data_IF_579150061137
#
_entry.id   IF_579150061137
#
_cell.length_a   1.000
_cell.length_b   1.000
_cell.length_c   1.000
_cell.angle_alpha   90.00
_cell.angle_beta   90.00
_cell.angle_gamma   90.00
#
_symmetry.space_group_name_H-M   'P 1'
#
loop_
_entity.id
_entity.type
_entity.pdbx_description
1 polymer ?
#
# COMPACT_ATOMS: atom_id res chain seq x y z
N UNK A 1 25.12 5.28 -36.63
CA UNK A 1 26.09 4.99 -36.12
C UNK A 1 26.70 5.44 -34.86
N UNK A 2 26.87 6.43 -34.20
CA UNK A 2 26.59 6.82 -33.04
C UNK A 2 25.86 6.63 -31.81
N UNK A 3 24.65 7.14 -32.34
CA UNK A 3 23.35 7.09 -31.89
C UNK A 3 23.29 5.38 -31.28
N UNK A 4 23.12 4.34 -32.32
CA UNK A 4 23.17 3.11 -31.89
C UNK A 4 24.66 2.80 -30.97
N UNK A 5 25.38 3.39 -31.18
CA UNK A 5 26.28 2.90 -29.95
C UNK A 5 25.72 3.31 -29.20
N UNK A 6 25.40 4.90 -28.36
CA UNK A 6 24.99 4.76 -27.24
C UNK A 6 23.78 4.43 -26.78
N UNK A 7 22.44 4.03 -27.54
CA UNK A 7 21.72 2.55 -27.44
C UNK A 7 22.21 1.57 -26.50
N UNK A 8 23.22 1.24 -27.31
CA UNK A 8 23.35 -0.35 -27.38
C UNK A 8 24.52 -0.33 -25.83
N UNK A 9 24.99 1.29 -25.19
CA UNK A 9 25.42 0.95 -24.13
C UNK A 9 24.55 1.63 -23.34
N UNK A 10 23.37 1.91 -23.49
CA UNK A 10 22.18 2.17 -22.40
C UNK A 10 21.83 0.73 -21.96
N UNK A 11 21.71 -0.32 -23.10
CA UNK A 11 21.09 -1.58 -22.98
C UNK A 11 22.10 -2.29 -21.74
N UNK A 12 23.58 -2.31 -21.97
CA UNK A 12 24.44 -2.53 -20.65
C UNK A 12 24.26 -2.20 -19.73
N UNK A 13 24.09 -1.43 -19.13
CA UNK A 13 23.76 -0.46 -17.78
C UNK A 13 22.01 -1.06 -17.86
N UNK A 14 21.13 -0.66 -18.61
CA UNK A 14 20.02 -1.62 -18.39
C UNK A 14 20.00 -3.16 -17.46
N UNK A 15 20.99 -4.06 -17.93
CA UNK A 15 20.85 -5.16 -17.59
C UNK A 15 22.21 -5.46 -16.37
N UNK A 16 22.40 -3.87 -15.80
CA UNK A 16 22.63 -3.78 -14.61
C UNK A 16 22.05 -3.39 -13.86
N UNK A 17 20.94 -2.80 -14.14
CA UNK A 17 20.25 -1.72 -13.34
C UNK A 17 20.70 -0.40 -12.93
N UNK A 18 21.31 -0.21 -14.14
CA UNK A 18 22.49 1.50 -14.00
C UNK A 18 21.39 2.31 -14.39
N UNK A 19 19.86 2.60 -14.06
CA UNK A 19 19.06 3.42 -14.31
C UNK A 19 19.51 4.77 -14.68
N UNK A 20 20.17 5.75 -14.37
CA UNK A 20 20.71 7.07 -14.33
C UNK A 20 21.81 7.02 -15.82
N UNK A 21 22.94 5.67 -15.56
CA UNK A 21 23.62 5.70 -16.86
C UNK A 21 23.05 5.43 -17.77
N UNK A 22 21.96 4.65 -18.27
CA UNK A 22 21.39 4.05 -18.58
C UNK A 22 20.49 5.64 -19.71
N UNK A 23 19.70 5.73 -18.52
CA UNK A 23 19.59 7.51 -19.03
C UNK A 23 19.83 8.76 -19.84
N UNK A 24 21.24 8.53 -19.19
CA UNK A 24 22.13 9.79 -20.01
C UNK A 24 22.41 9.10 -21.46
N UNK A 25 23.08 7.76 -21.74
CA UNK A 25 23.48 7.36 -23.01
C UNK A 25 22.58 7.06 -24.23
N UNK A 26 20.81 7.07 -23.63
CA UNK A 26 19.56 7.25 -23.93
C UNK A 26 19.46 8.64 -24.45
N UNK A 27 19.51 9.42 -23.78
CA UNK A 27 19.42 10.48 -24.17
C UNK A 27 20.40 11.60 -24.76
N UNK A 28 21.91 10.79 -25.18
CA UNK A 28 22.90 10.92 -26.07
C UNK A 28 22.34 10.41 -27.24
N UNK A 29 21.85 9.15 -26.97
CA UNK A 29 21.05 8.53 -28.61
C UNK A 29 19.99 9.40 -29.71
N UNK A 30 19.23 10.07 -28.40
CA UNK A 30 18.15 10.85 -28.95
C UNK A 30 18.46 11.81 -29.39
N UNK A 31 19.74 12.74 -28.76
CA UNK A 31 20.16 13.88 -29.59
C UNK A 31 20.68 13.54 -30.82
N UNK A 32 21.71 12.42 -31.09
CA UNK A 32 21.83 11.86 -32.45
C UNK A 32 20.89 11.84 -33.58
N UNK A 33 19.87 11.41 -33.22
CA UNK A 33 19.17 10.69 -33.95
C UNK A 33 17.72 11.07 -33.71
N UNK A 34 17.10 12.26 -33.21
CA UNK A 34 15.35 13.04 -33.28
C UNK A 34 14.31 11.99 -33.87
N UNK A 35 14.41 10.67 -34.44
CA UNK A 35 13.58 9.95 -34.72
C UNK A 35 13.82 8.54 -34.49
N UNK A 36 15.14 8.00 -33.24
CA UNK A 36 15.51 7.06 -32.54
C UNK A 36 14.59 6.46 -31.37
N UNK A 37 13.31 6.02 -32.27
CA UNK A 37 11.90 5.59 -31.89
C UNK A 37 11.87 4.50 -30.67
N UNK A 38 13.18 3.80 -30.60
CA UNK A 38 13.39 2.27 -29.62
C UNK A 38 14.47 3.16 -28.39
N UNK A 39 14.93 4.45 -28.53
CA UNK A 39 15.68 5.07 -27.69
C UNK A 39 14.60 5.69 -26.68
N UNK A 40 13.45 6.71 -26.98
CA UNK A 40 12.41 7.06 -26.65
C UNK A 40 11.49 6.20 -25.68
N UNK A 41 11.24 4.69 -26.71
CA UNK A 41 10.40 3.84 -25.81
C UNK A 41 11.66 3.51 -24.72
N UNK A 42 12.47 3.26 -24.62
CA UNK A 42 13.43 2.67 -23.34
C UNK A 42 13.27 4.09 -22.23
N UNK A 43 13.29 5.28 -23.03
CA UNK A 43 13.52 6.33 -21.77
C UNK A 43 12.29 6.27 -21.03
N UNK A 44 10.83 5.93 -21.83
CA UNK A 44 9.64 6.04 -21.44
C UNK A 44 9.32 4.81 -20.61
N UNK A 45 10.08 3.46 -20.43
CA UNK A 45 9.81 2.28 -19.97
C UNK A 45 10.59 2.90 -18.45
N UNK A 46 11.90 3.23 -18.77
CA UNK A 46 12.60 3.83 -17.13
C UNK A 46 11.63 4.52 -16.39
N UNK A 47 12.04 5.94 -16.95
CA UNK A 47 11.11 6.64 -16.15
C UNK A 47 9.49 6.68 -15.63
N UNK A 48 9.03 5.54 -16.32
CA UNK A 48 7.73 5.10 -15.25
C UNK A 48 7.87 4.14 -14.60
N UNK A 49 9.06 3.52 -14.68
CA UNK A 49 9.29 2.04 -13.64
C UNK A 49 9.86 2.83 -12.49
N UNK A 50 10.62 4.10 -12.95
CA UNK A 50 11.57 5.33 -11.76
C UNK A 50 10.42 6.00 -11.17
N UNK A 51 8.76 5.59 -11.82
CA UNK A 51 7.90 7.10 -10.82
C UNK A 51 8.25 8.54 -11.60
N UNK A 52 8.73 8.64 -12.66
CA UNK A 52 8.78 10.24 -13.13
C UNK A 52 8.08 9.84 -14.58
N UNK A 53 6.48 9.89 -14.13
CA UNK A 53 5.51 9.74 -14.74
C UNK A 53 5.87 10.98 -15.95
N UNK A 54 5.96 12.33 -15.54
CA UNK A 54 6.01 13.42 -16.67
C UNK A 54 6.80 13.44 -17.93
N UNK A 55 8.49 12.72 -17.12
CA UNK A 55 9.13 12.37 -18.24
C UNK A 55 8.97 11.30 -19.44
N UNK A 56 8.33 10.27 -18.78
CA UNK A 56 7.35 8.77 -19.51
C UNK A 56 6.67 9.51 -20.25
N UNK A 57 5.47 10.32 -19.96
CA UNK A 57 4.74 10.53 -20.69
C UNK A 57 5.32 11.28 -22.39
N UNK A 58 6.39 12.46 -22.25
CA UNK A 58 7.25 12.79 -23.28
C UNK A 58 7.19 12.13 -24.02
N UNK A 59 8.32 11.38 -23.10
CA UNK A 59 8.99 9.77 -24.18
C UNK A 59 8.15 9.41 -25.10
N UNK A 60 7.16 8.60 -24.27
CA UNK A 60 5.89 7.95 -24.98
C UNK A 60 5.18 9.12 -26.68
N UNK A 61 5.05 10.11 -26.05
CA UNK A 61 3.76 11.06 -26.75
C UNK A 61 5.44 11.11 -28.24
N UNK A 62 6.81 11.41 -27.96
CA UNK A 62 7.96 10.90 -29.56
C UNK A 62 7.81 9.78 -29.92
N UNK A 63 7.79 9.22 -29.43
CA UNK A 63 7.36 6.91 -29.69
C UNK A 63 6.41 7.20 -31.22
N UNK A 64 5.14 7.74 -30.22
CA UNK A 64 3.96 8.26 -31.48
C UNK A 64 3.95 9.02 -32.45
N UNK A 65 4.58 9.98 -32.13
CA UNK A 65 4.61 10.90 -33.02
C UNK A 65 5.57 10.84 -34.36
N UNK A 66 6.67 9.53 -34.24
CA UNK A 66 7.79 8.90 -35.06
C UNK A 66 6.85 8.07 -35.41
N UNK A 67 6.27 6.76 -34.84
CA UNK A 67 5.37 5.68 -35.33
C UNK A 67 4.67 5.76 -34.03
N UNK A 68 2.90 5.87 -34.86
CA UNK A 68 2.02 5.28 -34.27
C UNK A 68 1.78 3.68 -33.81
N UNK A 69 2.57 3.21 -35.01
CA UNK A 69 2.54 1.94 -34.46
C UNK A 69 3.81 0.88 -34.23
N UNK A 70 4.39 1.41 -33.40
CA UNK A 70 5.56 0.66 -33.23
C UNK A 70 5.40 -0.10 -32.28
N UNK A 71 4.86 0.02 -31.19
CA UNK A 71 4.44 -1.13 -30.01
C UNK A 71 3.05 -0.77 -29.16
N UNK A 72 2.12 -1.83 -29.33
CA UNK A 72 1.35 -1.71 -28.47
C UNK A 72 1.54 -1.21 -27.24
N UNK A 73 2.85 -1.23 -26.12
CA UNK A 73 3.28 -1.60 -25.13
C UNK A 73 3.47 0.15 -24.86
N UNK A 74 3.41 0.85 -25.75
CA UNK A 74 3.85 2.19 -25.99
C UNK A 74 2.45 2.64 -25.28
N UNK A 75 1.15 2.84 -26.12
CA UNK A 75 0.07 2.67 -25.63
C UNK A 75 -0.34 2.65 -24.27
N UNK A 76 -0.13 1.72 -23.89
CA UNK A 76 -0.22 1.29 -22.32
C UNK A 76 0.65 2.06 -21.78
N UNK A 77 1.72 2.03 -21.95
CA UNK A 77 2.97 3.22 -21.04
C UNK A 77 2.62 4.12 -20.96
N UNK A 78 2.09 4.99 -22.09
CA UNK A 78 1.47 6.58 -22.37
C UNK A 78 0.38 6.40 -21.04
N UNK A 79 -0.57 5.40 -21.25
CA UNK A 79 -1.99 6.11 -20.59
C UNK A 79 -1.59 5.60 -19.04
N UNK A 80 -0.88 4.81 -18.80
CA UNK A 80 -0.31 4.63 -17.25
C UNK A 80 0.20 5.66 -16.75
N UNK A 81 1.09 6.57 -17.26
CA UNK A 81 1.48 7.88 -17.20
C UNK A 81 0.82 9.25 -17.49
N UNK A 82 -0.49 8.98 -17.91
CA UNK A 82 -1.27 9.80 -18.31
C UNK A 82 -2.31 9.72 -16.92
N UNK A 83 -2.59 8.55 -16.00
CA UNK A 83 -3.36 8.45 -15.16
C UNK A 83 -2.47 8.82 -13.91
N UNK A 84 -1.34 8.79 -13.92
CA UNK A 84 -0.46 9.16 -12.85
C UNK A 84 -0.47 10.86 -12.62
N UNK A 85 -0.62 11.06 -13.86
CA UNK A 85 -0.30 12.55 -14.21
C UNK A 85 -1.61 12.96 -13.98
N UNK A 86 -2.52 12.68 -13.54
CA UNK A 86 -4.52 13.38 -13.77
C UNK A 86 -4.75 13.21 -15.03
N UNK A 87 -4.47 12.78 -16.31
CA UNK A 87 -4.53 13.07 -17.25
C UNK A 87 -5.85 11.43 -17.89
N UNK A 88 -6.75 12.11 -16.99
CA UNK A 88 -7.21 10.69 -16.87
C UNK A 88 -8.39 10.17 -18.32
N UNK A 89 -9.13 11.27 -18.96
CA UNK A 89 -9.66 11.06 -20.04
C UNK A 89 -9.00 10.13 -21.50
N UNK A 90 -7.42 11.21 -21.63
CA UNK A 90 -6.35 10.49 -22.57
C UNK A 90 -6.03 8.90 -22.24
N UNK A 91 -5.71 8.78 -20.55
CA UNK A 91 -5.25 7.50 -20.32
C UNK A 91 -6.47 6.55 -20.64
N UNK A 92 -7.96 7.23 -20.48
CA UNK A 92 -8.95 6.20 -20.82
C UNK A 92 -8.96 5.78 -22.01
N UNK A 93 -9.16 6.74 -23.29
CA UNK A 93 -8.37 6.72 -24.85
C UNK A 93 -7.27 5.22 -24.85
N UNK A 94 -5.77 5.95 -24.29
CA UNK A 94 -4.77 5.19 -24.62
C UNK A 94 -4.75 3.21 -24.14
N UNK A 95 -5.95 3.54 -23.12
CA UNK A 95 -5.74 2.27 -22.85
C UNK A 95 -6.51 1.37 -23.53
N UNK A 96 -8.01 1.86 -23.70
CA UNK A 96 -8.79 1.64 -24.93
C UNK A 96 -8.21 1.23 -26.27
N UNK A 97 -7.32 1.76 -26.78
CA UNK A 97 -6.45 1.59 -27.82
C UNK A 97 -5.42 0.47 -27.82
N UNK A 98 -4.89 0.46 -27.19
CA UNK A 98 -4.30 -0.59 -26.00
C UNK A 98 -4.81 -2.05 -26.21
N UNK A 99 -6.38 -1.87 -25.84
CA UNK A 99 -6.48 -3.37 -25.63
C UNK A 99 -7.15 -3.73 -26.86
N UNK A 100 -7.27 -2.75 -28.07
CA UNK A 100 -7.74 -2.99 -29.44
C UNK A 100 -6.69 -3.84 -30.31
N UNK A 101 -5.38 -3.92 -29.25
CA UNK A 101 -4.70 -4.75 -30.12
C UNK A 101 -4.56 -6.02 -30.09
N UNK A 102 -4.42 -7.57 -31.39
CA UNK A 102 -4.64 -8.80 -30.64
C UNK A 102 -3.43 -9.64 -30.27
N UNK A 103 -3.84 -10.31 -29.51
CA UNK A 103 -2.27 -11.52 -28.72
C UNK A 103 -2.39 -10.92 -27.12
N UNK A 104 -2.93 -9.80 -26.53
CA UNK A 104 -2.85 -8.66 -25.58
C UNK A 104 -2.85 -10.83 -24.39
N UNK A 105 -2.25 -10.87 -23.28
CA UNK A 105 -2.27 -11.73 -22.27
C UNK A 105 -3.50 -11.47 -21.80
N UNK A 106 -4.14 -12.62 -21.07
CA UNK A 106 -5.24 -12.24 -20.32
C UNK A 106 -4.75 -11.41 -18.75
N UNK A 107 -3.32 -11.52 -18.17
CA UNK A 107 -2.98 -10.60 -17.13
C UNK A 107 -2.91 -9.25 -17.71
N UNK A 108 -2.71 -8.63 -18.79
CA UNK A 108 -2.31 -7.31 -19.41
C UNK A 108 -3.58 -6.98 -19.71
N UNK A 109 -4.99 -7.69 -20.03
CA UNK A 109 -6.05 -7.60 -19.97
C UNK A 109 -6.60 -7.03 -18.76
N UNK A 110 -6.66 -7.71 -18.03
CA UNK A 110 -7.28 -7.45 -16.35
C UNK A 110 -6.68 -6.23 -15.86
N UNK A 111 -5.02 -6.05 -15.85
CA UNK A 111 -4.32 -4.75 -15.91
C UNK A 111 -4.80 -3.41 -15.94
N UNK A 112 -5.14 -3.62 -17.36
CA UNK A 112 -5.99 -2.44 -18.53
C UNK A 112 -6.99 -2.25 -18.31
N UNK A 113 -8.20 -3.59 -17.45
CA UNK A 113 -9.58 -3.01 -17.36
C UNK A 113 -9.60 -2.21 -16.05
N UNK A 114 -8.47 -2.78 -15.28
CA UNK A 114 -8.39 -2.17 -13.46
C UNK A 114 -8.16 -0.56 -14.20
N UNK A 115 -7.27 -0.24 -14.46
CA UNK A 115 -7.07 1.12 -15.01
C UNK A 115 -7.68 2.27 -15.84
N UNK A 116 -8.85 1.12 -16.82
CA UNK A 116 -9.92 1.69 -17.30
C UNK A 116 -11.10 1.98 -16.02
N UNK A 117 -11.10 1.70 -15.40
CA UNK A 117 -11.64 1.18 -14.47
C UNK A 117 -11.82 2.56 -13.18
N UNK A 118 -10.35 2.79 -12.94
CA UNK A 118 -9.65 3.92 -12.41
C UNK A 118 -9.58 5.32 -13.06
N UNK A 119 -10.12 5.47 -14.58
CA UNK A 119 -10.10 6.22 -15.27
C UNK A 119 -11.41 6.95 -14.98
N UNK A 120 -12.64 5.89 -15.00
CA UNK A 120 -13.77 6.34 -15.35
C UNK A 120 -14.03 7.33 -13.72
N UNK A 121 -13.49 6.17 -12.57
CA UNK A 121 -13.75 6.93 -11.35
C UNK A 121 -13.19 8.05 -11.11
N UNK A 122 -12.10 8.17 -11.37
CA UNK A 122 -11.21 9.60 -11.05
C UNK A 122 -11.83 10.27 -12.49
N UNK A 123 -12.33 10.27 -13.28
CA UNK A 123 -13.43 11.73 -14.19
C UNK A 123 -14.71 11.97 -13.06
N UNK A 124 -15.17 11.16 -12.60
CA UNK A 124 -16.14 11.58 -11.70
C UNK A 124 -15.59 11.81 -10.29
N UNK A 125 -14.84 11.45 -9.51
CA UNK A 125 -14.62 11.89 -8.63
C UNK A 125 -13.77 13.53 -8.60
N UNK A 126 -12.58 13.78 -9.35
CA UNK A 126 -12.38 14.93 -9.52
C UNK A 126 -13.69 16.24 -9.92
N UNK A 127 -14.76 15.88 -10.68
CA UNK A 127 -15.98 16.97 -10.40
C UNK A 127 -16.54 17.04 -8.82
N UNK A 128 -16.43 16.41 -7.70
CA UNK A 128 -16.71 16.26 -6.31
C UNK A 128 -15.56 16.72 -5.69
N UNK A 129 -14.71 17.33 -5.52
CA UNK A 129 -13.53 17.44 -4.51
C UNK A 129 -13.90 17.52 -3.23
N UNK A 130 -13.63 16.40 -2.07
CA UNK A 130 -14.03 17.00 -0.85
C UNK A 130 -12.59 17.37 -0.48
N UNK A 131 -12.75 19.00 0.54
CA UNK A 131 -11.94 19.48 1.30
C UNK A 131 -10.89 18.75 2.40
N UNK A 132 -9.64 18.37 1.99
CA UNK A 132 -8.77 18.00 2.44
C UNK A 132 -7.82 18.76 2.94
N UNK A 133 -7.37 19.01 4.15
CA UNK A 133 -6.50 20.05 5.01
C UNK A 133 -5.99 19.13 6.11
N UNK A 134 -5.08 18.12 5.71
CA UNK A 134 -4.59 17.69 6.89
C UNK A 134 -3.55 18.37 7.67
N UNK A 135 -3.64 18.57 9.09
CA UNK A 135 -2.20 19.23 10.13
C UNK A 135 -1.42 17.95 10.31
N UNK A 136 -0.63 18.47 10.00
CA UNK A 136 0.65 17.97 10.68
C UNK A 136 0.78 17.90 12.14
N UNK A 137 0.70 16.74 12.75
CA UNK A 137 0.56 16.86 14.36
C UNK A 137 2.10 17.33 15.38
N UNK A 138 2.88 17.85 14.53
CA UNK A 138 4.38 18.49 14.74
C UNK A 138 5.44 17.46 15.25
N UNK A 139 6.45 18.19 16.03
CA UNK A 139 7.89 17.37 15.68
C UNK A 139 7.94 16.38 17.31
N UNK A 140 6.86 16.65 18.22
CA UNK A 140 6.76 15.81 19.01
C UNK A 140 6.46 14.18 18.67
N UNK A 141 5.57 13.71 17.54
CA UNK A 141 4.96 13.33 16.87
C UNK A 141 5.72 12.43 15.76
N UNK A 142 5.64 13.47 15.04
CA UNK A 142 6.37 13.49 13.20
C UNK A 142 7.69 14.10 13.15
N UNK A 143 8.72 12.31 13.01
CA UNK A 143 10.42 13.10 13.00
C UNK A 143 10.56 13.02 11.50
N UNK A 144 11.71 12.50 11.66
CA UNK A 144 12.78 12.21 10.20
C UNK A 144 12.13 10.66 9.79
N UNK A 145 11.48 9.94 10.73
CA UNK A 145 11.34 8.38 10.56
C UNK A 145 10.46 8.28 10.14
N UNK A 146 9.85 7.07 10.16
CA UNK A 146 8.68 6.37 9.40
C UNK A 146 7.60 6.05 10.22
N UNK A 147 6.66 6.58 10.60
CA UNK A 147 5.56 7.08 11.61
C UNK A 147 4.23 6.99 10.93
N UNK A 148 3.52 5.64 11.16
CA UNK A 148 2.01 5.19 10.29
C UNK A 148 1.43 4.43 11.49
N UNK A 149 0.30 3.89 10.58
CA UNK A 149 -0.76 3.13 11.48
C UNK A 149 -1.30 3.73 12.60
N UNK A 150 -1.31 5.07 13.02
CA UNK A 150 -2.22 5.69 14.00
C UNK A 150 -3.43 5.38 15.03
N UNK A 151 -3.69 4.53 16.22
CA UNK A 151 -4.81 4.57 16.74
C UNK A 151 -4.68 5.56 17.98
N UNK A 152 -5.81 6.26 18.10
CA UNK A 152 -6.56 6.89 18.89
C UNK A 152 -7.30 6.56 19.49
N UNK A 153 -7.09 6.92 21.28
CA UNK A 153 -8.37 6.15 22.38
C UNK A 153 -9.43 6.71 22.85
N UNK A 154 -10.36 6.01 23.17
CA UNK A 154 -11.55 6.53 22.88
C UNK A 154 -11.99 8.06 23.49
N UNK A 155 -11.21 8.46 24.70
CA UNK A 155 -10.93 9.81 24.89
C UNK A 155 -10.60 10.74 24.48
N UNK A 156 -9.73 10.09 23.14
CA UNK A 156 -8.94 11.24 22.52
C UNK A 156 -8.01 11.72 23.16
N UNK A 157 -7.03 11.07 24.37
CA UNK A 157 -6.16 11.70 24.75
C UNK A 157 -4.76 11.21 24.44
N UNK A 158 -4.70 9.82 24.21
CA UNK A 158 -3.65 9.19 23.77
C UNK A 158 -3.73 8.75 22.17
N UNK A 159 -2.39 8.60 21.62
CA UNK A 159 -2.20 7.85 20.44
C UNK A 159 -0.91 7.29 20.60
N UNK A 160 -1.29 5.92 19.97
CA UNK A 160 -0.47 5.07 19.57
C UNK A 160 0.19 4.91 17.78
N UNK A 161 1.23 4.52 17.48
CA UNK A 161 1.59 4.14 16.52
C UNK A 161 2.94 3.59 16.33
N UNK A 162 2.92 3.26 14.67
CA UNK A 162 4.10 2.37 14.60
C UNK A 162 5.56 3.19 14.48
N UNK A 163 6.46 3.15 14.92
CA UNK A 163 7.97 3.98 13.84
C UNK A 163 8.31 2.97 13.40
N UNK A 164 9.30 3.06 12.54
CA UNK A 164 10.30 2.27 11.84
C UNK A 164 11.53 2.97 12.21
N UNK A 165 12.52 2.20 12.79
CA UNK A 165 13.89 3.34 13.44
C UNK A 165 15.03 2.25 12.85
N UNK A 166 15.76 2.24 12.18
CA UNK A 166 16.70 1.43 11.59
C UNK A 166 16.24 -0.14 10.91
N UNK A 167 15.03 -0.17 10.71
CA UNK A 167 14.62 -1.30 10.10
C UNK A 167 13.90 -2.16 11.57
N UNK A 168 13.63 -1.65 12.35
CA UNK A 168 12.85 -2.11 13.39
C UNK A 168 11.66 -1.18 14.11
N UNK A 169 10.51 -2.14 13.49
CA UNK A 169 9.16 -1.44 14.08
C UNK A 169 8.88 -1.53 15.17
N UNK A 170 8.55 -0.58 15.55
CA UNK A 170 8.45 -0.51 18.06
C UNK A 170 7.06 0.83 17.95
N UNK A 171 6.34 0.63 18.71
CA UNK A 171 5.33 1.43 19.23
C UNK A 171 5.99 3.17 20.33
N UNK A 172 5.09 4.00 19.56
CA UNK A 172 5.40 5.32 20.28
C UNK A 172 3.78 5.41 20.55
N UNK A 173 3.79 5.78 21.78
CA UNK A 173 3.12 6.88 22.55
C UNK A 173 3.12 8.04 22.67
N UNK A 174 1.82 9.30 22.49
CA UNK A 174 1.86 10.23 22.75
C UNK A 174 0.84 10.97 23.92
N UNK A 175 0.58 11.89 24.55
CA UNK A 175 -0.63 12.21 25.17
C UNK A 175 -0.58 13.65 25.06
N UNK A 176 -1.83 13.73 24.72
CA UNK A 176 -2.39 14.96 24.52
C UNK A 176 -2.97 15.86 25.80
N UNK A 177 -2.13 16.91 26.08
CA UNK A 177 -2.60 17.97 27.11
C UNK A 177 -2.64 19.14 26.24
N UNK A 178 -3.42 19.64 27.13
CA UNK A 178 -4.53 20.70 26.35
C UNK A 178 -4.73 20.67 25.36
N UNK A 179 -4.33 21.52 23.97
CA UNK A 179 -4.58 20.97 22.60
C UNK A 179 -3.42 20.83 21.70
N UNK A 180 -2.06 19.75 22.82
CA UNK A 180 -1.03 19.36 22.08
C UNK A 180 -0.52 18.18 22.25
N UNK A 181 0.49 17.35 21.38
CA UNK A 181 0.82 16.40 21.88
C UNK A 181 1.96 16.42 22.48
N UNK A 182 2.30 15.74 23.46
CA UNK A 182 3.69 15.52 23.89
C UNK A 182 4.69 14.92 23.30
N UNK A 183 6.06 15.15 23.64
CA UNK A 183 6.98 14.09 22.01
C UNK A 183 6.75 12.31 22.65
N UNK A 184 6.72 11.90 21.79
CA UNK A 184 5.93 10.48 21.74
C UNK A 184 7.57 9.69 22.48
N UNK A 185 7.13 8.74 22.92
CA UNK A 185 7.70 7.71 24.10
C UNK A 185 7.66 6.42 23.46
N UNK A 186 8.35 5.60 23.77
CA UNK A 186 8.05 3.96 24.03
C UNK A 186 7.05 3.86 24.28
N UNK A 187 5.83 2.71 24.22
CA UNK A 187 4.64 2.39 24.55
C UNK A 187 5.09 1.86 25.54
N UNK A 188 5.82 0.34 25.57
CA UNK A 188 6.06 -0.36 26.77
C UNK A 188 6.92 -1.11 26.35
N UNK A 189 8.22 -1.87 27.12
CA UNK A 189 9.46 -2.29 27.01
C UNK A 189 8.70 -3.88 26.84
N UNK A 190 7.79 -4.57 27.51
CA UNK A 190 7.26 -5.36 27.67
C UNK A 190 6.29 -5.94 26.03
N UNK A 191 6.19 -5.14 25.07
CA UNK A 191 5.55 -5.05 23.89
C UNK A 191 6.57 -5.21 23.11
N UNK A 192 7.37 -3.60 23.04
CA UNK A 192 8.73 -3.68 21.78
C UNK A 192 9.90 -4.27 22.25
N UNK A 193 10.41 -4.65 21.04
CA UNK A 193 11.39 -5.96 21.49
C UNK A 193 12.74 -5.51 20.53
N UNK A 194 13.89 -5.84 21.01
CA UNK A 194 15.19 -5.34 19.93
C UNK A 194 15.35 -6.14 18.85
N UNK A 195 14.21 -7.41 18.78
CA UNK A 195 14.90 -8.33 17.70
C UNK A 195 13.66 -8.20 17.00
N UNK A 196 12.93 -8.22 17.45
CA UNK A 196 11.17 -8.64 16.41
C UNK A 196 10.85 -7.20 16.24
N UNK A 197 9.79 -6.85 14.74
CA UNK A 197 8.79 -5.86 14.66
C UNK A 197 7.49 -6.40 14.83
N UNK A 198 7.00 -4.72 16.04
CA UNK A 198 5.74 -5.12 16.40
C UNK A 198 5.69 -3.68 15.83
N UNK A 199 3.87 -3.93 14.73
CA UNK A 199 3.65 -2.88 14.37
C UNK A 199 2.03 -3.17 13.75
N UNK A 200 1.28 -2.74 13.38
CA UNK A 200 -0.14 -2.53 13.01
C UNK A 200 -1.30 -3.11 14.33
N UNK A 201 -1.15 -2.16 15.02
CA UNK A 201 -2.09 -2.41 16.32
C UNK A 201 -3.25 -1.51 16.22
N UNK A 202 -4.48 -2.09 17.33
CA UNK A 202 -5.74 -1.60 17.53
C UNK A 202 -5.26 -1.55 18.78
N UNK A 203 -6.41 -0.69 19.74
CA UNK A 203 -6.64 -0.56 21.00
C UNK A 203 -8.36 -1.26 20.86
N UNK A 204 -8.81 -2.06 22.02
CA UNK A 204 -10.24 -1.68 21.99
C UNK A 204 -10.82 -0.74 23.04
N UNK A 205 -12.04 -0.19 22.94
CA UNK A 205 -12.64 0.89 23.25
C UNK A 205 -12.86 0.88 24.67
N UNK A 206 -12.48 0.34 25.65
CA UNK A 206 -12.39 0.20 26.94
C UNK A 206 -11.06 0.57 27.42
N UNK A 207 -10.15 0.43 26.32
CA UNK A 207 -8.40 0.84 26.70
C UNK A 207 -8.20 -0.26 26.93
N UNK A 208 -8.25 -1.71 27.59
CA UNK A 208 -8.10 -2.44 28.47
C UNK A 208 -7.25 -3.78 27.47
N UNK A 209 -7.14 -3.64 25.97
CA UNK A 209 -6.47 -4.93 25.05
C UNK A 209 -5.77 -3.75 24.07
N UNK A 210 -4.99 -3.96 23.92
CA UNK A 210 -3.89 -4.07 22.56
C UNK A 210 -3.96 -5.16 21.70
N UNK A 211 -4.50 -5.29 20.64
CA UNK A 211 -4.09 -6.37 19.62
C UNK A 211 -2.85 -5.96 18.53
N UNK A 212 -2.09 -6.37 18.11
CA UNK A 212 -1.09 -5.91 17.42
C UNK A 212 -0.58 -6.80 16.64
N UNK A 213 0.67 -6.93 15.32
CA UNK A 213 1.04 -7.59 14.47
C UNK A 213 2.48 -7.34 15.05
N UNK A 214 3.30 -9.22 15.86
CA UNK A 214 4.36 -9.40 15.76
C UNK A 214 5.00 -9.82 14.87
N UNK A 215 5.72 -10.08 14.19
CA UNK A 215 6.70 -10.64 12.97
C UNK A 215 7.87 -11.34 13.98
N UNK A 216 7.84 -12.55 13.17
CA UNK A 216 9.29 -13.41 13.27
C UNK A 216 9.32 -13.85 14.73
N UNK A 217 8.03 -13.73 15.71
CA UNK A 217 8.63 -14.25 16.91
C UNK A 217 8.35 -15.73 17.07
N UNK A 218 9.40 -16.18 18.18
CA UNK A 218 9.85 -17.27 18.34
C UNK A 218 8.43 -18.24 19.12
N UNK A 219 7.42 -17.45 18.96
CA UNK A 219 6.06 -18.38 19.77
C UNK A 219 5.03 -17.96 18.33
N UNK A 220 5.54 -17.85 17.77
CA UNK A 220 4.43 -17.66 16.43
C UNK A 220 4.35 -18.76 15.50
N UNK A 221 2.73 -18.89 14.78
CA UNK A 221 2.64 -19.76 14.28
C UNK A 221 2.93 -19.23 12.89
N UNK A 222 2.94 -18.25 12.17
CA UNK A 222 3.98 -17.99 11.12
C UNK A 222 4.32 -16.77 11.16
N UNK A 223 4.52 -15.94 9.83
CA UNK A 223 5.64 -15.05 9.59
C UNK A 223 4.83 -13.70 10.41
N UNK A 224 3.82 -13.63 10.30
CA UNK A 224 3.58 -12.24 11.22
C UNK A 224 2.36 -13.21 11.76
N UNK A 225 1.90 -12.69 12.94
CA UNK A 225 0.65 -13.43 13.75
C UNK A 225 0.26 -12.06 14.57
N UNK A 226 -0.97 -12.31 15.13
CA UNK A 226 -2.00 -11.73 15.57
C UNK A 226 -1.70 -11.55 17.27
N UNK A 227 -0.76 -10.68 18.20
CA UNK A 227 -0.71 -11.12 19.40
C UNK A 227 -1.37 -9.90 20.37
N UNK A 228 -1.64 -10.07 21.44
CA UNK A 228 -2.56 -9.32 22.66
C UNK A 228 -1.83 -9.26 23.55
N UNK A 229 -1.81 -7.66 24.15
CA UNK A 229 -1.55 -7.41 25.60
C UNK A 229 -2.26 -6.91 26.26
N UNK A 230 -2.83 -7.01 27.32
CA UNK A 230 -3.79 -6.18 28.44
C UNK A 230 -3.40 -5.44 29.25
N UNK A 231 -3.75 -3.93 29.67
CA UNK A 231 -3.44 -3.29 30.79
C UNK A 231 -3.72 -3.61 31.82
N UNK A 232 -2.68 -3.76 32.98
CA UNK A 232 -2.95 -4.12 34.21
C UNK A 232 -2.83 -3.07 35.08
N UNK A 233 -3.41 -1.97 34.49
CA UNK A 233 -3.53 -0.63 35.72
C UNK A 233 -2.48 0.34 35.27
N UNK A 234 -1.06 -0.37 35.61
CA UNK A 234 0.38 0.73 35.34
C UNK A 234 0.95 0.44 34.03
N UNK A 235 0.48 -0.81 33.57
CA UNK A 235 1.21 -0.96 32.28
C UNK A 235 0.77 -1.86 31.45
N UNK A 236 1.87 -2.06 30.07
CA UNK A 236 0.90 -3.72 29.46
C UNK A 236 1.41 -4.86 29.74
N UNK A 237 0.39 -5.97 30.02
CA UNK A 237 1.38 -7.26 30.19
C UNK A 237 2.17 -7.40 29.30
N UNK A 238 3.20 -8.87 29.48
CA UNK A 238 3.64 -9.40 28.71
C UNK A 238 2.20 -9.91 27.14
N UNK A 239 2.84 -9.60 25.68
CA UNK A 239 1.79 -10.38 24.93
C UNK A 239 1.84 -11.74 24.96
N UNK A 240 1.01 -11.94 24.42
CA UNK A 240 0.52 -13.54 24.28
C UNK A 240 0.01 -13.33 22.37
N UNK A 241 0.94 -15.09 21.84
CA UNK A 241 0.22 -14.98 20.57
C UNK A 241 -1.57 -15.56 20.83
N UNK A 242 -2.24 -14.88 19.94
CA UNK A 242 -4.15 -15.14 19.78
C UNK A 242 -4.35 -16.35 19.65
N UNK A 243 -3.23 -17.12 18.98
CA UNK A 243 -3.24 -18.47 18.23
C UNK A 243 -4.19 -19.07 17.41
N UNK A 244 -4.51 -20.55 16.87
CA UNK A 244 -5.30 -20.85 15.95
C UNK A 244 -6.81 -20.45 16.79
N UNK A 245 -8.27 -20.46 15.77
CA UNK A 245 -7.77 -20.29 14.28
C UNK A 245 -7.60 -19.12 13.53
N UNK A 246 -7.39 -17.88 14.79
CA UNK A 246 -6.94 -16.55 13.88
C UNK A 246 -5.68 -16.50 13.31
N UNK A 247 -4.85 -16.88 13.69
CA UNK A 247 -3.06 -17.29 13.59
C UNK A 247 -3.15 -18.23 12.54
N UNK A 248 -2.47 -18.03 11.47
CA UNK A 248 -2.10 -19.97 10.73
C UNK A 248 -0.76 -19.95 10.45
N UNK A 249 -0.13 -20.66 9.59
CA UNK A 249 1.51 -20.93 9.16
C UNK A 249 1.72 -19.32 8.20
N UNK A 250 0.44 -18.49 7.57
CA UNK A 250 0.69 -17.79 6.61
C UNK A 250 1.18 -16.54 7.18
N UNK A 251 0.31 -15.05 6.97
CA UNK A 251 0.75 -14.42 7.42
C UNK A 251 -0.51 -13.60 7.78
N UNK A 252 -0.75 -13.08 9.54
CA UNK A 252 -2.10 -12.30 9.86
C UNK A 252 -1.23 -11.06 10.17
N UNK A 253 -2.14 -10.38 10.05
CA UNK A 253 -1.61 -8.24 10.24
C UNK A 253 -2.28 -7.54 10.53
N UNK A 254 -2.84 -6.50 10.54
CA UNK A 254 -3.36 -5.20 10.85
C UNK A 254 -4.56 -5.81 11.53
N UNK A 255 -4.86 -5.53 12.73
CA UNK A 255 -5.95 -5.91 13.36
C UNK A 255 -6.89 -4.96 13.78
N UNK A 256 -8.19 -4.86 13.84
CA UNK A 256 -9.16 -4.01 13.93
C UNK A 256 -10.50 -4.45 14.79
N UNK A 257 -10.78 -4.26 16.42
CA UNK A 257 -11.78 -4.75 16.66
C UNK A 257 -12.73 -3.71 16.94
N UNK A 258 -13.83 -4.83 16.51
CA UNK A 258 -15.22 -4.05 16.84
C UNK A 258 -15.26 -3.11 18.40
N UNK A 259 -16.34 -2.19 18.31
CA UNK A 259 -16.73 -1.15 19.41
C UNK A 259 -17.48 -2.27 20.70
N UNK A 260 -17.49 -3.73 20.64
CA UNK A 260 -18.32 -4.35 21.59
C UNK A 260 -17.11 -4.91 21.81
N UNK A 261 -15.87 -5.11 21.42
CA UNK A 261 -14.91 -5.99 21.76
C UNK A 261 -14.91 -7.51 21.14
N UNK A 262 -16.58 -8.01 20.28
CA UNK A 262 -16.38 -9.64 19.80
C UNK A 262 -16.48 -9.29 18.72
N UNK A 263 -15.74 -8.89 17.44
CA UNK A 263 -15.26 -8.89 16.12
C UNK A 263 -13.81 -8.47 16.05
N UNK A 264 -13.09 -9.16 15.70
CA UNK A 264 -12.00 -8.94 15.21
C UNK A 264 -11.80 -9.10 13.23
N UNK A 265 -11.92 -7.72 12.87
CA UNK A 265 -11.37 -8.00 11.68
C UNK A 265 -9.93 -7.95 11.30
N UNK A 266 -9.21 -8.43 10.32
CA UNK A 266 -7.59 -8.52 10.16
C UNK A 266 -7.74 -8.81 8.47
N UNK A 267 -5.96 -8.89 8.01
CA UNK A 267 -5.33 -8.94 7.15
C UNK A 267 -4.88 -10.49 7.18
N UNK A 268 -5.19 -11.47 6.15
CA UNK A 268 -4.53 -12.63 5.93
C UNK A 268 -4.30 -12.90 4.40
N UNK A 269 -2.84 -14.10 4.16
CA UNK A 269 -2.70 -14.53 3.01
C UNK A 269 -3.44 -16.03 3.14
N UNK A 270 -4.35 -16.23 4.02
CA UNK A 270 -4.81 -18.03 4.04
C UNK A 270 -5.71 -18.41 3.52
N UNK A 271 -5.24 -19.75 2.67
CA UNK A 271 -5.73 -20.27 1.71
C UNK A 271 -7.62 -20.17 1.83
N UNK A 272 -8.13 -19.93 1.00
CA UNK A 272 -9.72 -19.74 0.63
C UNK A 272 -9.65 -17.86 0.55
N UNK A 273 -8.88 -16.78 0.12
CA UNK A 273 -8.87 -15.97 -0.09
C UNK A 273 -9.49 -15.46 -1.86
N UNK A 274 -9.81 -14.43 -1.71
CA UNK A 274 -9.74 -13.81 -3.37
C UNK A 274 -8.13 -13.16 -3.85
N UNK A 275 -7.30 -12.55 -3.33
CA UNK A 275 -6.66 -11.86 -3.84
C UNK A 275 -4.93 -12.67 -3.32
N UNK A 276 -4.02 -11.81 -3.02
CA UNK A 276 -2.77 -11.69 -2.01
C UNK A 276 -3.27 -11.46 -0.71
N UNK A 277 -3.70 -10.15 -0.44
CA UNK A 277 -3.95 -10.26 0.92
C UNK A 277 -5.19 -9.99 0.82
N UNK A 278 -6.38 -10.42 1.99
CA UNK A 278 -7.71 -10.16 1.79
C UNK A 278 -8.15 -9.72 3.39
N UNK A 279 -9.49 -9.18 3.45
CA UNK A 279 -9.85 -8.63 4.97
C UNK A 279 -10.55 -10.02 5.11
N UNK A 280 -10.35 -10.25 6.75
CA UNK A 280 -11.22 -11.48 6.91
C UNK A 280 -11.91 -11.21 8.53
N UNK A 281 -13.07 -12.03 8.69
CA UNK A 281 -13.20 -11.62 10.77
C UNK A 281 -13.44 -12.98 11.22
N UNK A 282 -13.27 -12.87 12.40
CA UNK A 282 -13.41 -13.65 13.72
C UNK A 282 -14.03 -13.04 14.91
N UNK A 283 -15.26 -13.68 15.34
CA UNK A 283 -16.06 -13.51 16.66
C UNK A 283 -15.59 -14.03 17.65
N UNK A 284 -15.61 -13.25 18.58
CA UNK A 284 -15.22 -13.85 20.28
C UNK A 284 -16.30 -14.78 20.55
N UNK A 285 -16.21 -15.97 21.10
CA UNK A 285 -16.75 -16.89 20.98
C UNK A 285 -17.27 -16.57 22.88
N UNK A 286 -18.62 -17.13 23.28
CA UNK A 286 -19.10 -17.12 24.94
C UNK A 286 -17.58 -17.80 25.99
N UNK A 287 -17.24 -18.21 25.22
CA UNK A 287 -16.03 -19.61 26.25
C UNK A 287 -14.73 -18.83 26.18
N UNK A 288 -14.54 -17.54 25.19
CA UNK A 288 -13.36 -16.72 25.74
C UNK A 288 -12.40 -17.19 24.42
N UNK A 289 -12.76 -18.28 23.50
CA UNK A 289 -12.19 -18.72 22.03
C UNK A 289 -12.73 -17.76 20.92
N UNK A 290 -11.62 -17.52 19.94
CA UNK A 290 -11.99 -17.00 18.76
C UNK A 290 -12.20 -18.01 17.69
N UNK A 291 -13.60 -17.63 17.25
CA UNK A 291 -14.20 -18.57 15.81
C UNK A 291 -13.60 -18.43 14.78
N UNK A 292 -13.83 -19.70 13.57
CA UNK A 292 -12.82 -19.59 12.43
C UNK A 292 -13.17 -18.56 11.56
N UNK A 293 -12.33 -18.12 10.96
CA UNK A 293 -12.04 -16.53 10.47
C UNK A 293 -12.88 -16.73 9.30
N UNK A 294 -13.72 -15.68 8.99
CA UNK A 294 -14.91 -15.96 7.47
C UNK A 294 -14.25 -15.01 6.42
N UNK A 295 -13.90 -14.93 5.74
CA UNK A 295 -13.35 -14.16 4.28
C UNK A 295 -14.66 -13.16 3.98
N UNK A 296 -14.58 -11.73 3.72
CA UNK A 296 -15.60 -10.74 4.01
C UNK A 296 -15.95 -10.35 2.51
N UNK A 297 -15.59 -11.85 1.41
CA UNK A 297 -16.12 -11.68 0.32
C UNK A 297 -15.79 -11.03 -0.49
N UNK A 298 -16.36 -11.07 -2.01
CA UNK A 298 -15.91 -10.29 -3.00
C UNK A 298 -16.77 -8.72 -3.46
N UNK A 299 -17.38 -8.55 -2.41
CA UNK A 299 -17.95 -7.17 -2.04
C UNK A 299 -17.09 -5.84 -1.59
N UNK A 300 -16.04 -6.74 -0.60
CA UNK A 300 -14.76 -6.29 0.06
C UNK A 300 -13.69 -6.75 -0.75
N UNK A 301 -13.42 -8.12 -0.64
CA UNK A 301 -11.94 -9.09 -1.32
C UNK A 301 -11.76 -8.54 -2.68
N UNK A 302 -11.11 -7.91 -3.46
CA UNK A 302 -10.67 -8.79 -5.12
C UNK A 302 -9.58 -9.55 -5.18
N UNK A 303 -9.79 -9.73 -6.53
CA UNK A 303 -8.20 -10.61 -7.03
C UNK A 303 -6.76 -9.78 -6.84
N UNK A 304 -6.74 -8.51 -6.15
CA UNK A 304 -5.34 -7.90 -5.50
C UNK A 304 -5.41 -7.84 -4.05
N UNK A 305 -4.94 -6.61 -3.47
CA UNK A 305 -5.02 -7.00 -1.78
C UNK A 305 -5.63 -5.95 -1.41
N UNK A 306 -6.30 -6.19 -0.34
CA UNK A 306 -7.48 -5.37 0.62
C UNK A 306 -6.15 -5.30 1.92
N UNK A 307 -6.41 -4.32 2.53
CA UNK A 307 -5.28 -3.70 3.95
C UNK A 307 -5.75 -2.96 4.57
N UNK A 308 -5.17 -2.82 5.76
CA UNK A 308 -5.46 -1.85 6.63
C UNK A 308 -7.18 -1.83 7.33
N UNK A 309 -8.03 -2.71 7.24
CA UNK A 309 -9.22 -2.70 8.06
C UNK A 309 -9.31 -1.74 9.04
N UNK A 310 -10.06 -0.99 9.26
CA UNK A 310 -10.57 -0.12 10.03
C UNK A 310 -11.99 0.02 10.01
N UNK A 311 -12.77 -1.12 11.35
CA UNK A 311 -14.21 -0.91 12.21
C UNK A 311 -14.46 0.17 12.51
N UNK A 312 -15.24 1.15 12.29
CA UNK A 312 -15.72 2.44 12.76
C UNK A 312 -16.00 1.83 14.31
N UNK A 313 -16.74 2.79 15.02
CA UNK A 313 -17.44 2.48 16.08
C UNK A 313 -18.64 2.53 16.57
N UNK A 314 -19.02 2.90 15.05
CA UNK A 314 -20.93 1.99 14.69
C UNK A 314 -21.24 1.05 14.32
N UNK A 315 -19.89 0.00 14.60
CA UNK A 315 -20.22 -1.01 14.01
C UNK A 315 -21.04 -1.62 12.72
N UNK A 316 -20.90 -0.85 12.19
CA UNK A 316 -21.69 -0.90 10.74
C UNK A 316 -20.87 -0.18 9.52
N UNK A 317 -19.66 0.93 9.73
CA UNK A 317 -18.98 1.28 8.66
C UNK A 317 -17.36 0.58 8.49
N UNK A 318 -16.86 0.19 7.88
CA UNK A 318 -15.62 -0.76 7.59
C UNK A 318 -14.91 0.25 6.24
N UNK A 319 -13.47 0.83 6.97
CA UNK A 319 -12.73 1.38 6.13
C UNK A 319 -11.52 0.60 6.02
N UNK A 320 -11.15 1.06 4.39
CA UNK A 320 -9.90 0.09 4.13
C UNK A 320 -9.11 0.28 3.16
N UNK A 321 -8.16 -0.12 2.94
CA UNK A 321 -7.26 0.06 1.73
C UNK A 321 -7.33 -0.88 0.95
N UNK A 322 -7.29 -0.86 -0.62
CA UNK A 322 -7.45 -1.64 -1.83
C UNK A 322 -6.85 -1.21 -2.86
N UNK A 323 -5.95 -2.18 -3.36
CA UNK A 323 -5.50 -1.52 -4.82
C UNK A 323 -6.30 -2.45 -6.08
N UNK A 324 -7.16 -3.19 -5.21
CA UNK A 324 -8.04 -3.63 -6.83
C UNK A 324 -9.33 -2.66 -6.96
N UNK A 325 -9.74 -2.11 -5.91
CA UNK A 325 -11.15 -1.01 -6.46
C UNK A 325 -10.59 -0.25 -6.94
N UNK A 326 -11.69 0.76 -7.82
CA UNK A 326 -11.01 1.95 -8.10
C UNK A 326 -10.67 3.12 -7.38
N UNK A 327 -9.35 3.83 -7.82
CA UNK A 327 -9.37 5.01 -6.91
C UNK A 327 -8.63 5.90 -7.35
N UNK A 328 -7.93 7.43 -7.17
CA UNK A 328 -7.26 8.56 -7.52
C UNK A 328 -5.71 8.17 -7.52
N UNK A 329 -5.50 6.98 -7.56
CA UNK A 329 -4.20 7.07 -6.76
C UNK A 329 -3.85 5.56 -5.84
N UNK A 330 -2.70 5.29 -5.54
CA UNK A 330 -1.88 3.92 -4.81
C UNK A 330 -1.67 4.48 -3.50
#
# INVERSE_FOLDING_TARGET
KQAQKSYNLANQYLSYRLYDKAITELNQAVILDKNFTAAFQQLGDIYRKTGNYSKALNSYKKVLEIDPEFLPLTYFGLAESELNTGNYAHAYEHFNKYLSYPGLSAEGKQKTNKYIADCIFSLEAVKNPVSFKPVNLGPGINTKEEEYLPVITADEKMIIFTRQTNRNEDFFKSIKRDSLWTTAEYLSKEINTFNYNEGAQCISPDGNYLFFTGCNRPDGLGRCDIYISRWEGTGWSKPFNIGGPVNTPGWESQPSISADGRTLYFVSTRAGGFGGYDIWKSELNTDGTWAVPLNLGPEINTSYDEQSPFIHPDNESLYFSSNGWPGLGN
#
